data_IF_618789931852
#
_entry.id   IF_618789931852
#
_cell.length_a   1.000
_cell.length_b   1.000
_cell.length_c   1.000
_cell.angle_alpha   90.00
_cell.angle_beta   90.00
_cell.angle_gamma   90.00
#
_symmetry.space_group_name_H-M   'P 1'
#
loop_
_entity.id
_entity.type
_entity.pdbx_description
1 polymer ?
#
# COMPACT_ATOMS: atom_id res chain seq x y z
N UNK A 1 -19.81 23.92 50.58
CA UNK A 1 -20.50 24.50 48.96
C UNK A 1 -19.02 23.31 47.72
N UNK A 2 -18.55 22.51 47.68
CA UNK A 2 -17.28 22.39 46.83
C UNK A 2 -17.87 22.00 45.42
N UNK A 3 -17.35 23.40 44.58
CA UNK A 3 -17.20 23.26 42.88
C UNK A 3 -16.29 22.29 42.58
N UNK A 4 -16.98 20.65 42.41
CA UNK A 4 -15.63 19.70 41.94
C UNK A 4 -15.94 20.49 40.35
N UNK A 5 -15.03 21.04 39.87
CA UNK A 5 -14.64 21.55 38.15
C UNK A 5 -14.50 20.10 37.55
N UNK A 6 -15.46 19.40 36.93
CA UNK A 6 -15.59 18.44 35.57
C UNK A 6 -14.81 18.94 34.78
N UNK A 7 -13.50 19.00 34.36
CA UNK A 7 -12.54 19.29 32.94
C UNK A 7 -12.12 17.28 32.51
N UNK A 8 -12.61 16.83 33.23
CA UNK A 8 -12.17 15.28 32.43
C UNK A 8 -12.31 14.87 31.15
N UNK A 9 -13.19 15.57 30.34
CA UNK A 9 -13.60 14.78 29.42
C UNK A 9 -13.27 15.06 27.72
N UNK A 10 -12.84 16.11 27.93
CA UNK A 10 -11.73 16.49 26.48
C UNK A 10 -10.34 15.85 25.85
N UNK A 11 -9.50 15.14 27.28
CA UNK A 11 -8.54 14.25 27.02
C UNK A 11 -8.90 12.92 25.60
N UNK A 12 -9.77 12.81 25.98
CA UNK A 12 -9.89 11.01 25.61
C UNK A 12 -10.49 11.51 23.58
N UNK A 13 -10.49 12.52 23.28
CA UNK A 13 -10.70 12.52 22.11
C UNK A 13 -9.82 12.99 21.39
N UNK A 14 -8.69 13.32 21.55
CA UNK A 14 -7.55 14.12 21.61
C UNK A 14 -6.34 12.81 20.79
N UNK A 15 -6.38 11.77 22.07
CA UNK A 15 -5.87 10.59 22.02
C UNK A 15 -6.25 9.39 21.17
N UNK A 16 -7.26 9.59 20.10
CA UNK A 16 -7.95 8.57 19.54
C UNK A 16 -7.93 9.32 18.23
N UNK A 17 -8.00 10.44 17.94
CA UNK A 17 -7.63 11.10 16.75
C UNK A 17 -5.95 10.79 16.05
N UNK A 18 -5.24 10.88 17.09
CA UNK A 18 -3.72 11.03 17.43
C UNK A 18 -3.57 9.13 16.64
N UNK A 19 -4.13 8.73 17.58
CA UNK A 19 -3.54 6.62 16.89
C UNK A 19 -3.98 6.70 15.65
N UNK A 20 -5.36 7.43 14.76
CA UNK A 20 -5.81 7.37 13.52
C UNK A 20 -4.96 7.38 12.70
N UNK A 21 -4.48 8.50 12.66
CA UNK A 21 -3.42 9.67 11.95
C UNK A 21 -1.99 8.94 12.17
N UNK A 22 -1.61 8.16 12.90
CA UNK A 22 -0.30 7.46 13.58
C UNK A 22 -0.45 6.43 11.98
N UNK A 23 -1.71 5.65 12.61
CA UNK A 23 -1.94 4.24 11.50
C UNK A 23 -1.98 4.45 9.69
N UNK A 24 -2.63 5.58 9.72
CA UNK A 24 -2.85 6.00 8.52
C UNK A 24 -1.57 6.75 7.88
N UNK A 25 -0.59 7.64 8.59
CA UNK A 25 0.57 7.85 8.26
C UNK A 25 1.73 6.22 7.82
N UNK A 26 1.55 5.96 9.00
CA UNK A 26 2.44 4.11 8.77
C UNK A 26 1.93 3.43 7.32
N UNK A 27 0.46 3.15 7.33
CA UNK A 27 -0.12 2.74 6.19
C UNK A 27 0.43 3.63 4.72
N UNK A 28 0.31 4.56 4.91
CA UNK A 28 0.45 5.73 3.55
C UNK A 28 2.02 5.25 3.39
N UNK A 29 2.96 5.27 4.10
CA UNK A 29 4.22 5.32 4.10
C UNK A 29 4.61 3.33 3.76
N UNK A 30 4.31 2.77 3.95
CA UNK A 30 4.30 0.92 4.00
C UNK A 30 3.70 1.12 2.29
N UNK A 31 2.44 1.41 2.19
CA UNK A 31 1.87 1.52 0.54
C UNK A 31 2.71 2.23 -0.27
N UNK A 32 3.32 3.16 -0.04
CA UNK A 32 4.46 3.80 -0.57
C UNK A 32 5.48 2.86 -0.96
N UNK A 33 6.17 2.74 -0.21
CA UNK A 33 7.35 1.76 -0.64
C UNK A 33 6.92 0.35 -1.62
N UNK A 34 6.15 -0.13 -1.10
CA UNK A 34 5.39 -1.46 -1.75
C UNK A 34 5.07 -1.27 -3.35
N UNK A 35 4.86 0.21 -3.58
CA UNK A 35 4.37 0.82 -4.95
C UNK A 35 5.81 1.15 -5.47
N UNK A 36 6.92 1.52 -5.41
CA UNK A 36 8.35 1.29 -5.42
C UNK A 36 8.85 0.45 -5.53
N UNK A 37 8.30 -0.66 -4.72
CA UNK A 37 9.52 -1.60 -4.80
C UNK A 37 8.43 -2.55 -6.02
N UNK A 38 7.06 -2.56 -6.30
CA UNK A 38 6.57 -3.22 -7.53
C UNK A 38 7.12 -2.73 -8.82
N UNK A 39 7.13 -1.37 -8.96
CA UNK A 39 7.71 -0.50 -9.99
C UNK A 39 9.26 -0.95 -10.36
N UNK A 40 9.80 -1.38 -9.29
CA UNK A 40 11.41 -1.61 -9.55
C UNK A 40 11.21 -3.07 -9.76
N UNK A 41 10.76 -4.05 -9.68
CA UNK A 41 10.27 -5.34 -9.99
C UNK A 41 10.02 -5.52 -11.01
N UNK A 42 8.62 -4.60 -11.55
CA UNK A 42 8.37 -4.53 -13.19
C UNK A 42 9.45 -4.64 -13.53
N UNK A 43 10.09 -3.07 -14.00
CA UNK A 43 11.34 -2.85 -14.73
C UNK A 43 12.15 -3.96 -14.79
N UNK A 44 12.60 -4.28 -13.44
CA UNK A 44 13.59 -5.41 -13.39
C UNK A 44 13.63 -6.80 -14.59
N UNK A 45 12.22 -7.52 -14.08
CA UNK A 45 11.90 -8.29 -14.78
C UNK A 45 11.55 -8.07 -16.67
N UNK A 46 10.47 -6.79 -16.48
CA UNK A 46 10.87 -7.03 -17.99
C UNK A 46 12.26 -6.49 -19.05
N UNK A 47 12.76 -5.86 -18.22
CA UNK A 47 14.47 -5.57 -18.44
C UNK A 47 15.30 -7.03 -18.72
N UNK A 48 14.83 -7.91 -17.97
CA UNK A 48 15.52 -9.16 -18.14
C UNK A 48 14.70 -10.07 -19.21
N UNK A 49 13.40 -9.89 -19.09
CA UNK A 49 12.97 -10.67 -20.40
C UNK A 49 13.69 -9.98 -21.93
N UNK A 50 13.30 -8.66 -22.29
CA UNK A 50 13.80 -8.22 -23.35
C UNK A 50 15.65 -8.32 -23.78
N UNK A 51 16.51 -8.52 -22.72
CA UNK A 51 17.59 -8.92 -22.39
C UNK A 51 17.85 -10.84 -23.53
N UNK A 52 16.42 -11.37 -22.59
CA UNK A 52 16.90 -12.91 -23.46
C UNK A 52 15.72 -12.78 -25.05
N UNK A 53 15.22 -12.29 -24.95
CA UNK A 53 14.36 -12.12 -26.71
C UNK A 53 14.76 -11.05 -27.76
N UNK A 54 16.24 -10.79 -27.07
CA UNK A 54 16.63 -9.79 -28.46
C UNK A 54 17.06 -9.94 -29.91
N UNK A 55 17.47 -10.96 -29.53
CA UNK A 55 17.58 -11.72 -30.63
C UNK A 55 16.55 -12.68 -31.89
N UNK A 56 14.74 -11.81 -31.54
CA UNK A 56 13.95 -11.70 -32.31
C UNK A 56 13.66 -11.61 -33.08
N UNK A 57 12.70 -11.47 -33.56
CA UNK A 57 12.21 -10.83 -35.40
C UNK A 57 12.40 -9.57 -35.77
N UNK A 58 11.68 -8.55 -34.68
CA UNK A 58 11.52 -6.96 -34.55
C UNK A 58 11.80 -6.87 -33.09
N UNK A 59 13.39 -6.62 -32.42
CA UNK A 59 13.51 -6.00 -31.41
C UNK A 59 13.20 -4.78 -30.64
N UNK A 60 13.42 -3.62 -31.77
CA UNK A 60 13.15 -2.88 -31.71
C UNK A 60 11.40 -2.21 -31.08
N UNK A 61 10.37 -2.78 -32.21
CA UNK A 61 9.00 -2.86 -31.62
C UNK A 61 8.78 -3.22 -30.59
N UNK A 62 9.42 -4.82 -29.70
CA UNK A 62 9.16 -5.11 -28.95
C UNK A 62 9.31 -4.51 -27.44
N UNK A 63 10.43 -3.36 -27.87
CA UNK A 63 11.04 -3.00 -26.36
C UNK A 63 10.16 -1.17 -26.35
N UNK A 64 9.85 -0.84 -27.68
CA UNK A 64 8.93 0.16 -27.52
C UNK A 64 7.53 -0.16 -26.99
N UNK A 65 7.26 -1.33 -27.36
CA UNK A 65 5.58 -1.64 -27.00
C UNK A 65 5.88 -1.90 -25.45
N UNK A 66 6.95 -3.00 -25.07
CA UNK A 66 6.96 -2.76 -23.73
C UNK A 66 7.29 -1.33 -23.15
N UNK A 67 7.98 -0.32 -23.12
CA UNK A 67 7.86 0.61 -22.44
C UNK A 67 7.05 1.48 -22.84
N UNK A 68 6.09 1.34 -23.51
CA UNK A 68 4.61 1.77 -23.35
C UNK A 68 3.73 1.29 -22.29
N UNK A 69 4.04 -0.20 -22.17
CA UNK A 69 2.99 -0.86 -21.30
C UNK A 69 3.17 -0.39 -19.88
N UNK A 70 5.22 -0.16 -20.07
CA UNK A 70 5.54 0.16 -18.87
C UNK A 70 5.32 1.49 -18.31
N UNK A 71 5.25 2.72 -19.28
CA UNK A 71 4.93 4.35 -18.79
C UNK A 71 3.97 4.11 -18.04
N UNK A 72 2.74 3.10 -19.03
CA UNK A 72 0.99 3.16 -18.76
C UNK A 72 1.01 2.71 -17.33
N UNK A 73 1.41 1.48 -16.65
CA UNK A 73 1.50 1.07 -15.31
C UNK A 73 2.18 1.78 -14.79
N UNK A 74 3.42 2.61 -14.77
CA UNK A 74 3.50 3.10 -13.77
C UNK A 74 3.10 4.71 -13.71
N UNK A 75 2.12 5.20 -14.72
CA UNK A 75 0.98 6.32 -14.25
C UNK A 75 -0.24 5.59 -13.90
N UNK A 76 -0.61 4.42 -13.43
CA UNK A 76 -1.54 3.97 -12.50
C UNK A 76 -1.15 3.97 -11.35
N UNK A 77 -0.11 3.55 -11.50
CA UNK A 77 0.37 3.34 -9.87
C UNK A 77 0.68 4.59 -8.97
N UNK A 78 1.49 5.45 -9.62
CA UNK A 78 1.26 7.20 -9.43
C UNK A 78 0.41 7.66 -9.12
N UNK A 79 -1.01 7.71 -10.36
CA UNK A 79 -2.11 7.71 -9.82
C UNK A 79 -2.93 7.45 -8.00
N UNK A 80 -2.66 5.87 -7.97
CA UNK A 80 -2.71 5.14 -6.97
C UNK A 80 -2.06 6.08 -5.71
N UNK A 81 -1.03 6.31 -6.23
CA UNK A 81 -0.26 7.04 -4.56
C UNK A 81 -0.75 8.34 -4.35
N UNK A 82 -1.21 8.88 -5.41
CA UNK A 82 -1.78 10.01 -5.26
C UNK A 82 -3.39 10.07 -4.48
N UNK A 83 -3.88 9.19 -4.61
CA UNK A 83 -4.59 8.50 -3.55
C UNK A 83 -4.81 8.22 -2.24
N UNK A 84 -3.89 7.49 -2.22
CA UNK A 84 -2.98 7.29 -0.60
C UNK A 84 -2.93 8.80 0.12
N UNK A 85 -2.02 9.86 -0.73
CA UNK A 85 -1.17 10.36 0.04
C UNK A 85 -2.71 11.53 0.45
N UNK A 86 -3.24 11.58 -0.51
CA UNK A 86 -4.42 12.71 -0.07
C UNK A 86 -5.77 12.07 1.12
N UNK A 87 -5.75 10.16 0.99
CA UNK A 87 -6.38 9.73 2.14
C UNK A 87 -5.59 10.20 3.65
N UNK A 88 -4.46 9.99 3.25
CA UNK A 88 -3.06 10.41 4.66
C UNK A 88 -3.69 11.78 5.02
N UNK A 89 -3.75 12.93 4.13
CA UNK A 89 -3.83 14.45 4.24
C UNK A 89 -5.45 14.20 4.92
N UNK A 90 -6.09 13.48 4.90
CA UNK A 90 -7.13 13.81 5.09
C UNK A 90 -7.25 13.50 6.58
N UNK A 91 -6.82 12.46 7.02
CA UNK A 91 -7.03 11.64 8.26
C UNK A 91 -6.05 12.62 9.28
N UNK A 92 -4.82 13.39 8.79
CA UNK A 92 -4.02 14.52 9.71
C UNK A 92 -4.99 15.57 9.76
N UNK A 93 -5.49 16.14 9.08
CA UNK A 93 -6.30 17.60 8.92
C UNK A 93 -7.78 17.15 9.72
N UNK A 94 -8.09 15.62 9.74
CA UNK A 94 -9.09 15.80 11.12
C UNK A 94 -8.78 15.65 12.40
N UNK A 95 -7.60 14.83 12.69
CA UNK A 95 -6.88 14.84 13.54
C UNK A 95 -6.54 16.55 14.03
N UNK A 96 -5.93 17.47 13.40
CA UNK A 96 -6.28 19.07 13.03
C UNK A 96 -7.42 19.69 14.56
N UNK A 97 -8.30 18.96 13.15
CA UNK A 97 -9.93 19.60 13.62
C UNK A 97 -10.43 19.11 15.57
N UNK A 98 -9.46 17.96 15.91
CA UNK A 98 -9.78 17.03 16.77
C UNK A 98 -8.98 18.18 18.09
N UNK A 99 -7.12 18.50 17.69
CA UNK A 99 -6.92 19.05 18.65
C UNK A 99 -6.75 20.71 18.76
N UNK A 100 -7.15 21.20 17.52
CA UNK A 100 -7.19 22.66 17.62
C UNK A 100 -8.75 23.57 18.59
N UNK A 101 -8.30 24.55 19.60
CA UNK A 101 -8.95 25.12 19.82
C UNK A 101 -9.47 26.06 18.97
N UNK A 102 -9.01 26.35 18.18
CA UNK A 102 -9.26 27.21 16.82
C UNK A 102 -10.34 26.83 15.44
N UNK A 103 -11.50 26.48 15.97
CA UNK A 103 -12.55 25.33 14.92
C UNK A 103 -12.39 25.41 13.63
N UNK A 104 -12.38 27.21 12.83
CA UNK A 104 -12.85 27.46 11.87
C UNK A 104 -11.95 26.85 10.38
N UNK A 105 -10.94 27.08 10.21
CA UNK A 105 -10.14 26.95 9.40
C UNK A 105 -9.27 25.97 9.06
N UNK A 106 -9.39 24.92 9.85
CA UNK A 106 -9.29 23.49 9.99
C UNK A 106 -10.14 22.71 9.22
N UNK A 107 -11.61 22.81 9.55
CA UNK A 107 -12.88 22.65 9.03
C UNK A 107 -12.86 22.56 8.02
N UNK A 108 -12.52 23.59 7.16
CA UNK A 108 -12.87 24.21 5.84
C UNK A 108 -11.73 23.11 4.85
N UNK A 109 -10.61 23.33 5.43
CA UNK A 109 -9.00 22.20 4.89
C UNK A 109 -9.96 20.70 4.95
N UNK A 110 -10.63 19.65 5.64
CA UNK A 110 -10.89 18.98 5.85
C UNK A 110 -12.06 18.47 4.49
N UNK A 111 -12.88 19.55 4.72
CA UNK A 111 -14.11 19.55 3.65
C UNK A 111 -13.41 19.45 2.25
N UNK A 112 -12.23 20.78 2.11
CA UNK A 112 -11.67 20.40 0.63
C UNK A 112 -11.11 19.38 -0.03
N UNK A 113 -10.47 18.66 1.27
CA UNK A 113 -9.70 17.78 0.59
C UNK A 113 -10.63 16.27 0.46
N UNK A 114 -11.89 16.02 1.18
CA UNK A 114 -12.74 15.55 1.29
C UNK A 114 -13.61 15.36 0.18
N UNK A 115 -13.68 17.03 -0.67
CA UNK A 115 -14.40 17.18 -2.22
C UNK A 115 -12.92 17.06 -2.64
N UNK A 116 -12.28 16.79 -3.14
CA UNK A 116 -11.13 16.68 -3.73
C UNK A 116 -10.76 15.01 -4.13
N UNK A 117 -11.31 14.12 -2.77
CA UNK A 117 -10.99 12.72 -2.88
C UNK A 117 -12.45 12.13 -3.27
N UNK A 118 -13.37 13.05 -3.58
CA UNK A 118 -14.92 12.64 -4.01
C UNK A 118 -14.76 13.21 -5.47
N UNK A 119 -14.41 13.92 -5.86
CA UNK A 119 -13.67 14.32 -7.28
C UNK A 119 -12.90 13.45 -7.73
N UNK A 120 -12.00 12.70 -7.47
CA UNK A 120 -10.92 12.30 -8.16
C UNK A 120 -11.92 10.35 -8.33
N UNK A 121 -12.43 9.78 -7.01
CA UNK A 121 -12.79 8.56 -6.65
C UNK A 121 -14.19 8.95 -7.92
N UNK A 122 -14.76 9.46 -8.45
CA UNK A 122 -16.15 9.64 -9.61
C UNK A 122 -14.99 9.32 -10.99
N UNK A 123 -14.15 9.67 -11.11
CA UNK A 123 -13.39 9.49 -11.92
C UNK A 123 -12.49 7.98 -12.35
N UNK A 124 -12.58 7.49 -11.13
CA UNK A 124 -12.28 5.40 -11.31
C UNK A 124 -13.09 4.97 -12.18
N UNK A 125 -12.03 4.02 -13.06
CA UNK A 125 -12.89 3.22 -13.83
C UNK A 125 -13.68 2.02 -13.14
N UNK A 126 -13.00 1.59 -11.78
CA UNK A 126 -13.23 0.67 -10.76
C UNK A 126 -14.91 0.54 -10.53
N UNK A 127 -15.71 -0.72 -10.91
CA UNK A 127 -16.61 -0.45 -10.36
C UNK A 127 -17.02 -1.42 -9.17
N UNK A 128 -17.58 -0.81 -8.51
CA UNK A 128 -18.35 -1.12 -6.99
C UNK A 128 -19.30 -2.33 -6.93
N UNK A 129 -19.47 -3.50 -6.77
CA UNK A 129 -20.27 -4.59 -6.62
C UNK A 129 -21.54 -3.22 -5.70
N UNK A 130 -23.20 -4.02 -5.73
CA UNK A 130 -24.11 -3.52 -5.15
C UNK A 130 -23.92 -3.97 -3.71
N UNK A 131 -22.79 -4.77 -3.31
CA UNK A 131 -23.00 -5.02 -1.94
C UNK A 131 -22.00 -3.58 -1.16
N UNK A 132 -20.95 -3.53 -2.48
CA UNK A 132 -19.85 -2.01 -1.45
C UNK A 132 -20.91 -0.85 -1.51
N UNK A 133 -21.75 -0.53 -2.74
CA UNK A 133 -22.20 0.28 -2.65
C UNK A 133 -23.57 0.25 -1.87
N UNK A 134 -24.24 -0.48 -1.33
CA UNK A 134 -25.07 -0.82 -0.16
C UNK A 134 -24.31 -0.54 1.04
N UNK A 135 -23.16 -1.07 1.18
CA UNK A 135 -21.61 -0.82 2.45
C UNK A 135 -22.19 0.93 2.49
N UNK A 136 -21.38 1.43 1.49
CA UNK A 136 -21.11 3.45 1.26
C UNK A 136 -22.68 3.89 2.38
N UNK A 137 -23.72 3.50 1.40
CA UNK A 137 -24.69 3.79 1.77
C UNK A 137 -25.46 3.71 3.26
N UNK A 138 -25.15 2.25 3.98
CA UNK A 138 -24.87 2.03 4.90
C UNK A 138 -24.03 3.30 6.16
N UNK A 139 -23.00 3.34 5.73
CA UNK A 139 -21.85 4.17 6.07
C UNK A 139 -22.65 5.66 6.05
N UNK A 140 -23.11 6.06 5.24
CA UNK A 140 -23.58 7.85 5.05
C UNK A 140 -24.51 7.75 6.16
N UNK A 141 -25.50 6.74 6.53
CA UNK A 141 -26.50 6.63 7.29
C UNK A 141 -26.65 6.14 8.51
N UNK A 142 -25.27 5.80 8.84
CA UNK A 142 -24.56 5.67 10.37
C UNK A 142 -24.80 6.62 11.47
N UNK A 143 -25.61 6.70 12.58
CA UNK A 143 -25.44 7.57 13.79
C UNK A 143 -23.91 7.55 14.42
N UNK A 144 -23.51 9.37 13.97
CA UNK A 144 -22.49 9.87 14.39
C UNK A 144 -22.08 9.96 15.55
N UNK A 145 -21.29 8.99 16.92
CA UNK A 145 -21.19 9.10 17.77
C UNK A 145 -21.46 10.66 18.98
N UNK A 146 -22.66 10.46 20.01
CA UNK A 146 -22.76 11.74 20.74
C UNK A 146 -22.28 12.46 21.27
N UNK A 147 -20.73 11.99 21.11
CA UNK A 147 -19.75 12.84 22.36
C UNK A 147 -19.01 13.50 21.95
N UNK A 148 -18.75 13.55 20.01
CA UNK A 148 -18.06 14.42 19.51
C UNK A 148 -18.47 15.93 19.39
N UNK A 149 -17.65 16.82 19.61
CA UNK A 149 -17.68 18.32 19.38
C UNK A 149 -18.93 18.58 18.16
N UNK A 150 -19.82 19.22 17.96
CA UNK A 150 -20.38 19.79 16.51
C UNK A 150 -19.86 19.94 15.15
N UNK A 151 -18.79 20.74 15.55
CA UNK A 151 -17.85 20.84 14.31
C UNK A 151 -17.46 19.48 13.61
N UNK A 152 -16.73 18.65 14.53
CA UNK A 152 -16.24 17.40 14.05
C UNK A 152 -17.10 16.45 13.73
N UNK A 153 -18.19 16.05 14.41
CA UNK A 153 -19.65 15.50 14.17
C UNK A 153 -20.26 15.69 12.35
N UNK A 154 -20.43 17.51 12.36
CA UNK A 154 -20.49 17.65 10.98
C UNK A 154 -19.31 17.04 9.86
N UNK A 155 -18.26 17.14 10.04
CA UNK A 155 -17.48 16.96 9.27
C UNK A 155 -17.40 15.30 8.73
N UNK A 156 -17.23 14.50 9.97
CA UNK A 156 -17.40 13.00 9.74
C UNK A 156 -18.64 12.38 9.25
N UNK A 157 -20.05 13.29 9.50
CA UNK A 157 -21.03 12.95 8.58
C UNK A 157 -20.99 13.11 7.15
N UNK A 158 -20.69 14.46 7.14
CA UNK A 158 -20.53 15.04 5.48
C UNK A 158 -19.53 13.82 5.01
N UNK A 159 -18.45 13.24 5.41
CA UNK A 159 -17.23 12.69 5.03
C UNK A 159 -17.29 11.13 4.88
N UNK A 160 -18.30 10.80 5.69
CA UNK A 160 -18.39 9.23 5.58
C UNK A 160 -18.83 8.25 4.72
N UNK A 161 -19.46 8.92 3.84
CA UNK A 161 -19.84 8.25 2.32
C UNK A 161 -18.41 7.92 1.28
N UNK A 162 -18.11 9.82 1.42
CA UNK A 162 -16.78 10.08 0.51
C UNK A 162 -15.55 9.02 1.13
N UNK A 163 -15.10 9.02 1.85
CA UNK A 163 -14.01 8.17 2.53
C UNK A 163 -14.13 6.66 2.08
N UNK A 164 -15.58 6.14 2.49
CA UNK A 164 -15.59 4.72 2.67
C UNK A 164 -15.46 4.63 1.43
N UNK A 165 -16.24 4.99 0.11
CA UNK A 165 -15.88 5.07 -1.31
C UNK A 165 -14.90 5.08 -1.67
N UNK A 166 -13.56 5.80 -1.19
CA UNK A 166 -12.33 6.11 -1.62
C UNK A 166 -11.49 4.81 -1.03
N UNK A 167 -11.88 4.22 0.40
CA UNK A 167 -11.45 3.02 0.78
C UNK A 167 -11.24 1.87 -0.03
N UNK A 168 -12.51 1.41 -0.20
CA UNK A 168 -13.19 0.46 -1.26
C UNK A 168 -12.57 0.47 -2.33
N UNK A 169 -12.56 1.48 -3.19
CA UNK A 169 -11.48 2.00 -4.66
C UNK A 169 -10.14 1.64 -4.36
N UNK A 170 -9.12 2.20 -3.02
CA UNK A 170 -8.04 1.98 -2.89
C UNK A 170 -7.86 0.41 -2.42
N UNK A 171 -8.63 -0.86 -1.63
CA UNK A 171 -8.86 -1.91 -1.87
C UNK A 171 -8.47 -2.65 -3.11
N UNK A 172 -9.37 -2.71 -4.09
CA UNK A 172 -9.43 -2.97 -5.52
C UNK A 172 -7.74 -2.78 -6.28
N UNK A 173 -7.73 -1.15 -5.89
CA UNK A 173 -6.12 -0.90 -6.61
C UNK A 173 -4.79 -1.51 -6.01
N UNK A 174 -4.64 -1.67 -4.56
CA UNK A 174 -4.18 -2.55 -4.01
C UNK A 174 -3.90 -4.16 -4.53
N UNK A 175 -4.97 -4.05 -4.80
CA UNK A 175 -5.22 -5.99 -5.05
C UNK A 175 -4.58 -6.26 -6.70
N UNK A 176 -5.21 -5.18 -7.38
CA UNK A 176 -4.37 -5.34 -8.22
C UNK A 176 -3.06 -5.25 -8.46
N UNK A 177 -2.63 -4.04 -8.19
CA UNK A 177 -1.09 -4.13 -7.36
C UNK A 177 -0.02 -5.46 -6.88
N UNK A 178 -1.03 -5.73 -6.03
CA UNK A 178 -0.32 -6.87 -5.10
C UNK A 178 -0.17 -7.95 -6.21
N UNK A 179 -1.24 -8.07 -7.13
CA UNK A 179 -0.93 -9.00 -8.15
C UNK A 179 -0.05 -9.08 -9.41
N UNK A 180 0.03 -7.68 -9.72
CA UNK A 180 1.20 -7.47 -10.27
C UNK A 180 2.74 -7.90 -10.01
N UNK A 181 2.72 -7.57 -8.42
CA UNK A 181 3.81 -7.71 -7.85
C UNK A 181 4.32 -9.28 -7.67
N UNK A 182 3.22 -9.92 -7.38
CA UNK A 182 3.55 -11.27 -7.87
C UNK A 182 3.55 -12.19 -8.65
N UNK A 183 3.16 -11.99 -9.48
CA UNK A 183 3.09 -12.50 -10.61
C UNK A 183 4.66 -12.09 -11.44
N UNK A 184 5.64 -10.63 -10.97
CA UNK A 184 6.32 -10.33 -11.62
C UNK A 184 7.58 -11.38 -10.30
N UNK A 185 7.15 -11.24 -8.98
CA UNK A 185 8.35 -12.00 -8.51
C UNK A 185 8.22 -13.53 -8.55
N UNK A 186 7.11 -13.79 -8.96
CA UNK A 186 7.12 -15.53 -9.64
C UNK A 186 8.00 -15.79 -10.94
N UNK A 187 7.79 -15.15 -11.63
CA UNK A 187 8.44 -14.37 -12.63
C UNK A 187 9.64 -14.57 -12.55
N UNK A 188 10.38 -13.56 -11.68
CA UNK A 188 11.59 -13.73 -11.23
C UNK A 188 12.00 -14.82 -10.52
N UNK A 189 11.54 -15.49 -9.57
CA UNK A 189 11.84 -16.49 -9.25
C UNK A 189 12.04 -17.94 -10.13
N UNK A 190 11.38 -17.76 -11.17
CA UNK A 190 11.73 -18.96 -12.14
C UNK A 190 12.79 -18.54 -12.64
N UNK A 191 13.19 -17.46 -13.38
CA UNK A 191 13.54 -17.00 -14.06
C UNK A 191 15.70 -17.44 -13.47
N UNK A 192 15.50 -16.71 -11.88
CA UNK A 192 16.83 -17.19 -11.21
C UNK A 192 17.14 -18.57 -10.81
N UNK A 193 15.55 -19.26 -10.36
CA UNK A 193 15.79 -20.88 -10.40
C UNK A 193 16.45 -21.32 -11.75
N UNK A 194 15.98 -21.23 -12.80
CA UNK A 194 16.46 -21.21 -14.00
C UNK A 194 18.58 -21.12 -14.41
N UNK A 195 18.76 -19.77 -14.52
CA UNK A 195 19.99 -19.12 -14.44
C UNK A 195 20.95 -19.73 -13.78
N UNK A 196 20.64 -19.30 -12.06
CA UNK A 196 21.77 -19.83 -10.96
C UNK A 196 21.98 -21.13 -10.20
N UNK A 197 20.74 -21.70 -10.73
CA UNK A 197 20.51 -23.35 -9.73
C UNK A 197 20.38 -24.26 -10.86
N UNK A 198 19.59 -24.55 -11.64
CA UNK A 198 19.27 -24.98 -12.62
C UNK A 198 20.75 -25.31 -13.86
N UNK A 199 20.73 -24.25 -14.63
CA UNK A 199 22.18 -23.77 -15.90
C UNK A 199 22.89 -24.38 -15.39
N UNK A 200 23.12 -23.86 -13.96
CA UNK A 200 24.57 -24.03 -13.96
C UNK A 200 25.13 -25.62 -13.07
N UNK A 201 24.16 -25.93 -12.63
CA UNK A 201 24.41 -27.36 -12.08
C UNK A 201 24.34 -28.55 -13.56
N UNK A 202 23.37 -28.27 -14.25
CA UNK A 202 23.65 -29.07 -15.48
C UNK A 202 24.65 -29.21 -16.79
N UNK A 203 25.34 -27.98 -16.23
CA UNK A 203 26.41 -27.98 -17.27
C UNK A 203 27.86 -28.30 -16.71
N UNK A 204 27.64 -29.65 -16.86
CA UNK A 204 28.38 -30.48 -16.59
C UNK A 204 30.15 -30.76 -17.51
N UNK A 205 30.13 -29.61 -18.92
CA UNK A 205 30.95 -29.49 -19.60
C UNK A 205 31.26 -28.35 -19.57
N UNK A 206 30.83 -26.96 -19.00
CA UNK A 206 31.12 -25.78 -18.65
C UNK A 206 32.31 -25.99 -17.56
N UNK A 207 33.34 -24.88 -18.14
CA UNK A 207 34.51 -24.92 -17.19
C UNK A 207 34.53 -23.56 -15.59
N UNK A 208 33.21 -23.39 -15.48
CA UNK A 208 32.87 -22.56 -14.10
C UNK A 208 31.95 -22.75 -13.36
N UNK A 209 31.83 -23.89 -12.81
CA UNK A 209 30.81 -24.15 -11.68
C UNK A 209 31.70 -23.60 -10.54
N UNK A 210 31.21 -22.62 -10.02
CA UNK A 210 31.34 -22.80 -8.79
C UNK A 210 30.17 -23.05 -7.64
N UNK A 211 30.83 -24.05 -6.94
CA UNK A 211 30.16 -24.98 -5.86
C UNK A 211 29.45 -24.09 -4.56
N UNK A 212 30.43 -23.09 -4.18
CA UNK A 212 29.84 -22.05 -3.16
C UNK A 212 28.96 -21.06 -3.59
N UNK A 213 29.01 -20.62 -4.71
CA UNK A 213 28.04 -19.40 -5.24
C UNK A 213 26.75 -20.37 -6.02
N UNK A 214 26.77 -21.53 -6.31
CA UNK A 214 25.50 -22.66 -6.24
C UNK A 214 24.77 -22.81 -5.35
N UNK A 215 25.46 -23.09 -4.40
CA UNK A 215 24.94 -23.45 -2.83
C UNK A 215 24.24 -22.54 -2.34
N UNK A 216 24.90 -21.06 -2.29
CA UNK A 216 24.06 -20.13 -2.07
C UNK A 216 22.69 -19.63 -3.13
N UNK A 217 23.15 -19.74 -4.10
CA UNK A 217 21.97 -19.39 -4.89
C UNK A 217 20.68 -20.39 -4.86
N UNK A 218 20.85 -21.39 -4.60
CA UNK A 218 19.98 -22.40 -4.48
C UNK A 218 19.32 -22.35 -3.34
N UNK A 219 19.67 -21.60 -2.03
CA UNK A 219 19.42 -20.91 -0.56
C UNK A 219 18.46 -19.64 -0.64
N UNK A 220 19.32 -18.59 -1.41
CA UNK A 220 18.11 -17.65 -1.82
C UNK A 220 17.16 -17.93 -2.21
N UNK A 221 16.81 -18.64 -3.31
CA UNK A 221 16.31 -19.27 -3.97
C UNK A 221 14.94 -19.88 -3.28
N UNK A 222 15.30 -20.68 -2.39
CA UNK A 222 14.33 -21.26 -1.14
C UNK A 222 13.36 -20.27 -0.49
N UNK A 223 14.31 -19.16 -0.07
CA UNK A 223 14.08 -18.15 0.67
C UNK A 223 12.90 -17.20 0.29
N UNK A 224 13.45 -16.77 -1.00
CA UNK A 224 12.43 -15.79 -1.82
C UNK A 224 10.83 -16.71 -2.39
N UNK A 225 10.55 -17.83 -1.65
CA UNK A 225 9.92 -18.78 -1.79
C UNK A 225 9.07 -18.58 -0.52
N UNK A 226 9.81 -18.19 0.78
CA UNK A 226 9.10 -18.18 1.78
C UNK A 226 8.18 -17.06 2.38
N UNK A 227 8.35 -15.72 1.24
CA UNK A 227 7.64 -14.55 1.33
C UNK A 227 6.12 -14.42 0.92
N UNK A 228 5.73 -15.06 0.23
CA UNK A 228 4.44 -15.27 -0.45
C UNK A 228 3.54 -14.87 0.73
N UNK A 229 3.10 -15.16 1.96
CA UNK A 229 2.27 -14.94 3.11
C UNK A 229 1.85 -13.39 2.85
N UNK A 230 2.57 -12.69 2.41
CA UNK A 230 2.79 -10.88 2.56
C UNK A 230 1.66 -10.03 2.24
N UNK A 231 1.37 -10.80 0.51
CA UNK A 231 -0.14 -9.99 0.18
C UNK A 231 -0.99 -10.15 0.80
N UNK A 232 -1.31 -11.23 1.89
CA UNK A 232 -2.09 -11.19 3.35
C UNK A 232 -1.80 -9.99 4.00
N UNK A 233 -0.95 -9.94 4.33
CA UNK A 233 -0.56 -8.42 5.55
C UNK A 233 -1.26 -7.31 5.16
N UNK A 234 -0.94 -7.16 3.88
CA UNK A 234 -0.99 -5.67 3.28
C UNK A 234 -2.45 -5.61 2.97
N UNK A 235 -3.68 -6.48 2.79
CA UNK A 235 -4.91 -6.56 2.62
C UNK A 235 -5.60 -6.37 3.79
N UNK A 236 -4.96 -7.47 4.74
CA UNK A 236 -5.69 -7.48 5.86
C UNK A 236 -5.32 -5.63 6.75
N UNK A 237 -4.28 -4.96 6.87
CA UNK A 237 -3.56 -3.62 7.10
C UNK A 237 -4.80 -2.68 6.31
N UNK A 238 -5.02 -2.64 4.91
CA UNK A 238 -6.40 -1.85 4.39
C UNK A 238 -7.28 -2.28 5.38
N UNK A 239 -7.77 -3.51 5.24
CA UNK A 239 -9.28 -3.93 6.17
C UNK A 239 -9.11 -3.67 7.29
N UNK A 240 -7.93 -3.60 8.33
CA UNK A 240 -7.82 -2.69 8.93
C UNK A 240 -8.26 -1.07 9.49
N UNK A 241 -7.46 -0.33 8.56
CA UNK A 241 -7.90 1.13 8.26
C UNK A 241 -9.35 1.29 7.69
N UNK A 242 -10.16 0.62 7.08
CA UNK A 242 -11.71 0.67 7.21
C UNK A 242 -12.00 0.51 8.15
N UNK A 243 -12.04 -0.73 9.18
CA UNK A 243 -12.61 -0.74 10.34
C UNK A 243 -12.02 0.04 11.27
N UNK A 244 -11.02 0.74 10.91
CA UNK A 244 -10.75 2.03 12.60
C UNK A 244 -11.63 3.18 11.75
N UNK A 245 -12.07 3.49 10.15
CA UNK A 245 -12.52 4.27 10.25
C UNK A 245 -14.22 4.50 10.82
N UNK A 246 -14.49 3.10 10.39
CA UNK A 246 -16.57 3.16 10.57
C UNK A 246 -16.33 3.12 12.34
N UNK A 247 -15.19 2.38 13.01
CA UNK A 247 -14.83 2.75 14.53
C UNK A 247 -15.08 4.37 15.06
N UNK A 248 -14.45 5.19 14.13
CA UNK A 248 -14.62 6.38 14.75
C UNK A 248 -15.60 7.22 14.81
N UNK A 249 -16.21 6.50 13.56
CA UNK A 249 -17.95 7.34 12.92
C UNK A 249 -19.08 6.93 14.09
N UNK A 250 -18.54 5.69 14.60
CA UNK A 250 -19.47 4.99 15.53
C UNK A 250 -19.22 5.67 17.01
N UNK A 251 -17.59 6.40 17.08
CA UNK A 251 -17.29 6.75 18.50
C UNK A 251 -16.52 5.43 19.14
N UNK A 252 -16.20 4.27 18.76
CA UNK A 252 -15.42 3.28 19.68
C UNK A 252 -13.97 4.16 20.32
N UNK A 253 -14.17 3.08 20.93
CA UNK A 253 -12.72 3.36 22.40
C UNK A 253 -11.66 3.20 22.33
N UNK A 254 -11.30 2.09 21.97
CA UNK A 254 -10.46 1.14 20.74
C UNK A 254 -10.88 0.92 18.92
N UNK A 255 -9.63 2.02 18.72
CA UNK A 255 -9.53 1.81 17.17
C UNK A 255 -8.47 0.86 17.23
N UNK A 256 -8.77 -0.24 16.05
CA UNK A 256 -8.02 -1.96 16.22
C UNK A 256 -6.66 -1.00 15.47
N UNK A 257 -5.69 -1.69 15.78
CA UNK A 257 -4.18 -1.41 15.92
C UNK A 257 -4.06 -2.17 13.97
N UNK A 258 -3.72 -0.89 13.31
CA UNK A 258 -3.20 -1.05 11.75
C UNK A 258 -1.20 -1.29 12.11
N UNK A 259 -0.59 -1.04 13.19
CA UNK A 259 0.64 -0.67 13.03
C UNK A 259 1.16 -2.18 13.24
N UNK A 260 0.49 -3.39 14.07
CA UNK A 260 1.44 -5.13 13.65
C UNK A 260 1.66 -5.33 12.44
N UNK A 261 0.59 -5.51 11.54
CA UNK A 261 0.01 -5.70 10.05
C UNK A 261 1.28 -4.86 9.38
N UNK A 262 1.68 -3.94 9.45
CA UNK A 262 2.88 -2.99 8.76
C UNK A 262 3.95 -3.63 8.88
N UNK A 263 4.52 -4.22 10.20
CA UNK A 263 5.40 -4.85 10.01
C UNK A 263 6.00 -5.51 9.19
N UNK A 264 5.29 -6.66 9.29
CA UNK A 264 5.39 -7.70 8.62
C UNK A 264 6.09 -7.35 6.94
N UNK A 265 4.91 -6.23 6.18
CA UNK A 265 5.12 -5.72 5.13
C UNK A 265 6.47 -5.37 4.84
N UNK A 266 6.96 -4.36 5.99
CA UNK A 266 8.29 -3.36 6.33
C UNK A 266 9.44 -4.79 6.00
N UNK A 267 9.34 -5.61 6.78
CA UNK A 267 10.28 -6.75 6.62
C UNK A 267 10.41 -7.60 5.49
N UNK A 268 9.36 -7.84 4.85
CA UNK A 268 9.35 -8.18 3.78
C UNK A 268 9.73 -7.33 2.37
N UNK A 269 9.76 -5.93 2.60
CA UNK A 269 10.04 -5.19 1.34
C UNK A 269 11.90 -5.15 1.33
N UNK A 270 12.14 -4.91 3.18
CA UNK A 270 13.44 -4.99 3.30
C UNK A 270 14.36 -6.68 3.14
N UNK A 271 13.48 -7.50 3.61
CA UNK A 271 14.21 -8.79 2.48
C UNK A 271 14.37 -8.78 0.96
N UNK A 272 13.08 -8.30 0.46
CA UNK A 272 13.81 -7.99 -1.19
C UNK A 272 14.79 -7.43 -1.66
N UNK A 273 14.77 -6.13 -0.80
CA UNK A 273 16.29 -5.11 -1.12
C UNK A 273 17.43 -5.67 -0.89
N UNK A 274 17.40 -6.46 0.26
CA UNK A 274 18.48 -7.37 0.51
C UNK A 274 19.54 -8.09 -0.31
N UNK A 275 18.01 -8.87 -1.22
CA UNK A 275 18.16 -9.82 -1.93
C UNK A 275 18.44 -9.31 -3.36
N UNK A 276 18.25 -8.34 -3.67
CA UNK A 276 18.91 -7.53 -4.70
C UNK A 276 20.11 -6.81 -4.36
N UNK A 277 20.61 -6.26 -3.58
CA UNK A 277 22.30 -6.15 -2.67
C UNK A 277 22.82 -7.15 -3.18
N UNK A 278 22.61 -8.05 -2.51
CA UNK A 278 23.47 -9.30 -2.13
C UNK A 278 24.05 -9.99 -4.06
N UNK A 279 22.77 -9.71 -5.12
CA UNK A 279 22.92 -10.18 -6.55
C UNK A 279 24.23 -9.16 -6.96
N UNK A 280 24.00 -7.67 -6.86
CA UNK A 280 24.91 -6.51 -7.80
C UNK A 280 26.19 -7.20 -7.09
N UNK A 281 26.63 -7.39 -5.58
CA UNK A 281 28.11 -7.56 -4.96
C UNK A 281 28.30 -9.18 -6.14
N UNK A 282 27.50 -10.05 -5.73
CA UNK A 282 27.94 -11.39 -6.19
C UNK A 282 27.98 -11.42 -7.90
N UNK A 283 27.66 -10.30 -8.73
CA UNK A 283 28.13 -9.73 -9.76
C UNK A 283 29.29 -8.71 -10.19
N UNK A 284 29.64 -8.18 -9.08
CA UNK A 284 30.97 -7.22 -9.12
C UNK A 284 32.45 -8.32 -8.63
N UNK A 285 32.14 -9.24 -8.19
CA UNK A 285 33.25 -9.58 -7.67
C UNK A 285 33.99 -10.88 -8.60
N UNK A 286 32.29 -11.22 -10.00
CA UNK A 286 32.97 -11.81 -11.48
C UNK A 286 33.74 -10.93 -12.55
N UNK A 287 33.97 -9.46 -12.09
CA UNK A 287 34.30 -8.48 -13.14
C UNK A 287 36.05 -8.75 -13.07
#
# INVERSE_FOLDING_TARGET
>A
MVIISLTACSSNTVTKSQNLSASSVAYTETVNELLDETIKQVINVDSKILVRTRNGTNPRKMLEEKNETLQDLIGEINTFRGHTVLMNSYFLNLQGLADSELKNDVGVNVGRISSRIHARSSGEKAVLTESEEGYISKIGSMMIGSYYAANIKAALKRDAPIIAKQLLLQEKQLAKILGILQDRLDTRSRMYLYENVVAPYIDTKGQHFDESTWVESRRQWFELQQSAPIFASVKEAHEALRQAWEDILRGKRDIGAVDMMLVDVNDFLETLDALDESRDQSRSIIQ
#
